data_IF_712025507915
#
_entry.id   IF_712025507915
#
_cell.length_a   1.000
_cell.length_b   1.000
_cell.length_c   1.000
_cell.angle_alpha   90.00
_cell.angle_beta   90.00
_cell.angle_gamma   90.00
#
_symmetry.space_group_name_H-M   'P 1'
#
loop_
_entity.id
_entity.type
_entity.pdbx_description
1 polymer ?
#
# COMPACT_ATOMS: atom_id res chain seq x y z
N UNK A 1 -3.50 -20.21 -27.44
CA UNK A 1 -4.04 -18.60 -28.10
C UNK A 1 -5.84 -18.87 -28.57
N UNK A 2 -6.35 -18.36 -29.11
CA UNK A 2 -7.93 -18.35 -29.26
C UNK A 2 -7.94 -19.07 -30.44
N UNK A 3 -7.03 -19.69 -31.29
CA UNK A 3 -6.96 -20.22 -32.28
C UNK A 3 -7.13 -22.48 -31.67
N UNK A 4 -6.58 -22.28 -30.45
CA UNK A 4 -6.15 -23.74 -29.84
C UNK A 4 -5.09 -23.56 -30.26
N UNK A 5 -3.82 -22.54 -30.79
CA UNK A 5 -2.29 -22.88 -30.65
C UNK A 5 -1.89 -22.79 -29.76
N UNK A 6 -1.04 -23.60 -29.62
CA UNK A 6 0.47 -23.23 -28.04
C UNK A 6 1.10 -23.03 -28.63
N UNK A 7 1.58 -21.81 -28.28
CA UNK A 7 3.01 -21.07 -27.86
C UNK A 7 3.66 -20.86 -27.07
N UNK A 8 4.88 -21.40 -26.76
CA UNK A 8 5.88 -21.28 -25.85
C UNK A 8 7.17 -20.03 -25.91
N UNK A 9 6.28 -18.70 -24.67
CA UNK A 9 7.35 -17.66 -24.73
C UNK A 9 8.08 -17.83 -23.37
N UNK A 10 8.86 -16.84 -23.57
CA UNK A 10 9.98 -17.15 -22.77
C UNK A 10 11.15 -18.18 -22.09
N UNK A 11 10.95 -18.44 -20.66
CA UNK A 11 11.55 -19.70 -20.20
C UNK A 11 12.51 -19.68 -19.66
N UNK A 12 13.14 -20.72 -19.20
CA UNK A 12 14.44 -20.54 -17.90
C UNK A 12 15.26 -19.59 -18.00
N UNK A 13 15.42 -18.96 -18.79
CA UNK A 13 16.61 -17.95 -19.18
C UNK A 13 16.94 -16.64 -18.74
N UNK A 14 17.95 -16.49 -18.28
CA UNK A 14 17.76 -14.79 -17.15
C UNK A 14 17.84 -13.88 -18.35
N UNK A 15 18.46 -13.99 -19.37
CA UNK A 15 18.60 -13.45 -20.67
C UNK A 15 17.51 -13.27 -21.62
N UNK A 16 16.63 -13.26 -22.54
CA UNK A 16 16.23 -13.00 -23.58
C UNK A 16 16.07 -11.88 -24.52
N UNK A 17 17.27 -11.63 -25.55
CA UNK A 17 16.62 -10.26 -26.12
C UNK A 17 16.64 -10.65 -27.83
N UNK A 18 16.25 -11.73 -28.11
CA UNK A 18 15.73 -12.32 -29.43
C UNK A 18 14.78 -12.16 -30.01
N UNK A 19 14.55 -11.28 -30.71
CA UNK A 19 13.15 -10.40 -31.07
C UNK A 19 12.34 -9.99 -30.33
N UNK A 20 11.12 -9.94 -30.80
CA UNK A 20 10.08 -8.85 -29.96
C UNK A 20 9.76 -9.32 -28.10
N UNK A 21 9.58 -8.69 -27.43
CA UNK A 21 8.94 -9.29 -26.44
C UNK A 21 7.48 -8.89 -26.31
N UNK A 22 7.14 -10.20 -27.01
CA UNK A 22 5.88 -11.09 -27.01
C UNK A 22 5.29 -11.16 -25.62
N UNK A 23 6.04 -11.77 -24.55
CA UNK A 23 6.07 -12.25 -23.39
C UNK A 23 4.94 -11.04 -22.73
N UNK A 24 5.53 -9.75 -22.86
CA UNK A 24 5.33 -8.02 -22.16
C UNK A 24 3.94 -7.50 -22.93
N UNK A 25 3.16 -8.06 -23.83
CA UNK A 25 2.17 -8.55 -24.70
C UNK A 25 1.02 -9.28 -23.60
N UNK A 26 1.84 -10.55 -23.42
CA UNK A 26 0.60 -11.56 -22.20
C UNK A 26 0.30 -11.12 -21.20
N UNK A 27 1.59 -10.55 -20.74
CA UNK A 27 1.28 -10.12 -18.86
C UNK A 27 0.48 -9.21 -18.89
N UNK A 28 -0.35 -9.03 -18.13
CA UNK A 28 -1.50 -8.16 -17.89
C UNK A 28 -2.79 -8.22 -18.82
N UNK A 29 -2.31 -9.50 -20.08
CA UNK A 29 -3.48 -8.93 -20.61
C UNK A 29 -5.42 -10.03 -20.27
N UNK A 30 -5.33 -9.99 -18.84
CA UNK A 30 -6.47 -10.58 -17.90
C UNK A 30 -7.32 -11.62 -18.97
N UNK A 31 -6.18 -12.80 -19.95
CA UNK A 31 -6.61 -13.65 -20.69
C UNK A 31 -7.30 -13.16 -21.54
N UNK A 32 -7.51 -12.14 -22.29
CA UNK A 32 -8.00 -11.59 -22.92
C UNK A 32 -7.36 -12.07 -24.97
N UNK A 33 -5.79 -12.27 -24.38
CA UNK A 33 -5.10 -12.77 -26.02
C UNK A 33 -4.66 -14.17 -25.68
N UNK A 34 -5.14 -14.94 -24.65
CA UNK A 34 -4.94 -16.54 -24.43
C UNK A 34 -4.94 -16.95 -22.98
N UNK A 35 -4.69 -18.04 -22.93
CA UNK A 35 -4.92 -18.54 -21.52
C UNK A 35 -3.11 -19.48 -21.37
N UNK A 36 -2.86 -18.83 -19.98
CA UNK A 36 -1.38 -19.51 -19.43
C UNK A 36 -1.89 -20.76 -19.18
N UNK A 37 -1.08 -21.66 -19.52
CA UNK A 37 -1.05 -23.32 -19.04
C UNK A 37 0.57 -23.31 -18.55
N UNK A 38 0.88 -22.77 -18.67
CA UNK A 38 2.72 -23.14 -17.72
C UNK A 38 3.43 -22.12 -17.52
N UNK A 39 3.76 -21.14 -16.19
CA UNK A 39 4.52 -20.01 -15.96
C UNK A 39 6.07 -20.69 -15.57
N UNK A 40 7.09 -19.90 -15.58
CA UNK A 40 8.25 -20.22 -15.39
C UNK A 40 8.60 -18.27 -14.25
N UNK A 41 8.88 -18.69 -13.38
CA UNK A 41 9.12 -17.63 -12.09
C UNK A 41 10.75 -17.51 -12.20
N UNK A 42 11.03 -16.25 -11.61
CA UNK A 42 12.46 -16.33 -11.24
C UNK A 42 12.16 -16.30 -9.45
N UNK A 43 12.65 -16.52 -8.91
CA UNK A 43 13.25 -16.91 -7.73
C UNK A 43 14.29 -16.31 -6.75
N UNK A 44 13.67 -15.68 -5.73
CA UNK A 44 14.49 -14.25 -5.21
C UNK A 44 15.23 -15.08 -3.51
N UNK A 45 16.29 -15.22 -3.79
CA UNK A 45 17.00 -15.52 -2.30
C UNK A 45 15.73 -15.18 -1.23
N UNK A 46 15.78 -16.14 0.11
CA UNK A 46 15.37 -15.80 1.23
C UNK A 46 16.07 -14.56 1.95
N UNK A 47 15.13 -13.84 2.78
CA UNK A 47 16.01 -12.81 3.23
C UNK A 47 16.83 -13.33 4.59
N UNK A 48 17.57 -12.77 4.96
CA UNK A 48 18.39 -12.94 6.08
C UNK A 48 17.32 -13.09 7.49
N UNK A 49 17.61 -11.79 7.68
CA UNK A 49 17.18 -11.00 9.25
C UNK A 49 15.76 -9.91 8.43
N UNK A 50 14.66 -9.75 9.37
CA UNK A 50 13.56 -8.85 8.72
C UNK A 50 13.10 -8.31 9.76
N UNK A 51 13.79 -6.68 10.01
CA UNK A 51 12.14 -5.90 10.89
C UNK A 51 11.62 -5.30 10.68
N UNK A 52 9.95 -4.64 11.03
CA UNK A 52 9.24 -3.96 10.48
C UNK A 52 9.04 -2.78 11.72
N UNK A 53 9.31 -1.73 11.03
CA UNK A 53 9.22 -0.35 11.96
C UNK A 53 7.98 0.58 11.33
N UNK A 54 6.95 0.85 12.54
CA UNK A 54 5.78 1.45 12.85
C UNK A 54 6.03 2.66 13.07
N UNK A 55 5.77 3.33 12.19
CA UNK A 55 5.92 5.23 12.22
C UNK A 55 4.67 6.04 12.39
N UNK A 56 4.54 6.44 13.48
CA UNK A 56 2.87 7.49 13.73
C UNK A 56 3.67 8.68 13.14
N UNK A 57 2.77 9.67 12.25
CA UNK A 57 2.81 11.38 12.07
C UNK A 57 1.32 11.86 12.51
N UNK A 58 2.07 12.83 12.43
CA UNK A 58 0.68 13.89 13.59
C UNK A 58 0.06 14.45 11.97
N UNK A 59 0.62 14.53 10.73
CA UNK A 59 0.05 14.97 9.15
C UNK A 59 0.05 13.69 8.40
N UNK A 60 -0.85 13.43 7.45
CA UNK A 60 -0.40 12.55 5.90
C UNK A 60 0.28 13.70 5.33
N UNK A 61 0.23 14.24 4.90
CA UNK A 61 1.28 15.12 4.24
C UNK A 61 2.74 15.03 5.21
N UNK A 62 2.87 14.97 5.98
CA UNK A 62 4.18 14.82 6.90
C UNK A 62 4.58 13.03 6.70
N UNK A 63 3.90 12.29 6.64
CA UNK A 63 4.13 10.92 6.52
C UNK A 63 4.41 10.51 4.74
N UNK A 64 3.57 10.89 3.78
CA UNK A 64 3.84 10.89 2.70
C UNK A 64 5.28 11.37 2.28
N UNK A 65 5.49 12.70 2.53
CA UNK A 65 6.79 13.86 2.37
C UNK A 65 7.92 12.78 2.41
N UNK A 66 8.08 11.89 4.04
CA UNK A 66 8.91 11.20 4.51
C UNK A 66 9.21 10.25 3.26
N UNK A 67 8.55 9.94 2.73
CA UNK A 67 8.63 8.53 2.31
C UNK A 67 9.78 8.19 0.74
N UNK A 68 9.74 9.69 0.07
CA UNK A 68 11.37 9.18 -1.08
C UNK A 68 12.39 9.79 -0.15
N UNK A 69 12.40 10.29 0.98
CA UNK A 69 13.04 10.67 1.79
C UNK A 69 13.77 9.49 2.43
N UNK A 70 13.09 8.85 3.11
CA UNK A 70 13.34 7.09 3.46
C UNK A 70 14.96 6.72 2.02
N UNK A 71 14.27 6.87 1.38
CA UNK A 71 15.25 6.20 0.00
C UNK A 71 16.41 6.67 -0.02
N UNK A 72 16.02 8.01 -0.21
CA UNK A 72 17.31 9.24 -0.64
C UNK A 72 17.98 9.79 0.37
N UNK A 73 17.81 9.71 1.59
CA UNK A 73 18.53 10.55 2.42
C UNK A 73 19.26 9.13 3.57
N UNK A 74 18.50 8.29 3.79
CA UNK A 74 19.12 6.95 4.64
C UNK A 74 20.50 6.12 3.57
N UNK A 75 19.64 5.85 2.35
CA UNK A 75 20.04 5.64 1.50
C UNK A 75 20.10 3.61 1.53
N UNK A 76 19.16 3.71 2.01
CA UNK A 76 18.39 2.16 2.08
C UNK A 76 17.20 2.36 1.15
N UNK A 77 16.93 0.91 0.47
CA UNK A 77 16.16 0.86 -0.07
C UNK A 77 15.05 -0.26 0.67
N UNK A 78 13.81 0.24 1.38
CA UNK A 78 13.26 -0.69 2.23
C UNK A 78 12.77 -1.60 1.21
N UNK A 79 12.29 -2.83 1.33
CA UNK A 79 11.24 -3.99 1.21
C UNK A 79 9.90 -3.88 1.00
N UNK A 80 8.98 -2.91 1.59
CA UNK A 80 8.13 -2.03 1.74
C UNK A 80 8.13 -0.67 2.70
N UNK A 81 7.20 -0.21 1.86
CA UNK A 81 6.83 1.23 2.67
C UNK A 81 5.43 1.41 2.08
N UNK A 82 4.56 0.85 3.50
CA UNK A 82 3.10 1.29 3.15
C UNK A 82 2.27 2.62 3.84
N UNK A 83 1.40 2.89 3.75
CA UNK A 83 0.50 4.11 3.89
C UNK A 83 -0.58 3.30 4.89
N UNK A 84 -0.84 3.83 5.65
CA UNK A 84 -2.53 3.97 6.62
C UNK A 84 -2.95 5.06 6.99
N UNK A 85 -3.83 5.69 7.17
CA UNK A 85 -4.34 7.22 7.68
C UNK A 85 -5.35 6.72 8.85
N UNK A 86 -5.40 7.49 9.98
CA UNK A 86 -6.29 7.56 11.10
C UNK A 86 -7.93 6.97 11.01
N UNK A 87 -8.18 6.85 9.93
CA UNK A 87 -9.53 6.57 9.80
C UNK A 87 -9.44 5.12 9.56
N UNK A 88 -8.71 4.73 8.95
CA UNK A 88 -8.48 3.57 8.40
C UNK A 88 -8.04 2.61 9.94
N UNK A 89 -7.15 3.05 10.77
CA UNK A 89 -6.56 2.56 11.90
C UNK A 89 -7.76 2.41 12.62
N UNK A 90 -8.53 3.57 13.02
CA UNK A 90 -9.91 3.24 13.58
C UNK A 90 -10.79 1.94 13.14
N UNK A 91 -11.02 2.09 12.16
CA UNK A 91 -11.69 0.82 11.53
C UNK A 91 -11.12 -0.80 12.24
N UNK A 92 -9.95 -0.96 11.49
CA UNK A 92 -9.02 -1.79 11.41
C UNK A 92 -8.84 -2.35 12.99
N UNK A 93 -8.84 -1.35 14.10
CA UNK A 93 -8.66 -1.45 15.44
C UNK A 93 -9.86 -2.04 16.22
N UNK A 94 -10.81 -1.37 15.94
CA UNK A 94 -11.88 -1.66 15.86
C UNK A 94 -12.51 -3.35 15.87
N UNK A 95 -12.28 -3.78 14.49
CA UNK A 95 -12.15 -5.22 13.59
C UNK A 95 -11.52 -6.11 14.20
N UNK A 96 -9.96 -5.96 14.64
CA UNK A 96 -8.92 -6.55 15.36
C UNK A 96 -8.85 -6.72 16.58
N UNK A 97 -9.61 -5.81 17.45
CA UNK A 97 -9.43 -5.76 18.38
C UNK A 97 -8.08 -5.24 19.77
N UNK A 98 -7.53 -4.62 18.90
CA UNK A 98 -5.85 -3.93 18.81
C UNK A 98 -5.39 -2.54 18.65
N UNK A 99 -4.82 -2.11 18.89
CA UNK A 99 -4.65 -0.31 19.49
C UNK A 99 -3.25 -0.04 18.48
N UNK A 100 -3.20 1.04 17.92
CA UNK A 100 -1.60 1.33 17.76
C UNK A 100 -1.37 2.37 18.66
N UNK A 101 0.31 2.12 18.71
CA UNK A 101 0.75 3.85 19.37
C UNK A 101 0.31 4.75 19.06
N UNK A 102 -0.10 6.13 19.47
CA UNK A 102 -0.16 7.37 19.05
C UNK A 102 -1.89 7.37 18.44
N UNK A 103 -2.52 6.37 18.57
CA UNK A 103 -3.96 6.05 17.88
C UNK A 103 -4.77 7.18 17.58
N UNK A 104 -4.72 8.12 19.18
CA UNK A 104 -5.59 9.12 19.22
C UNK A 104 -4.71 10.25 19.03
N UNK A 105 -3.37 10.59 18.26
CA UNK A 105 -2.70 11.74 17.87
C UNK A 105 -2.15 11.48 16.83
N UNK A 106 -2.00 10.23 16.01
CA UNK A 106 -1.30 10.21 14.59
C UNK A 106 -2.74 9.99 13.87
N UNK A 107 -2.36 10.96 12.57
CA UNK A 107 -3.27 11.15 11.54
C UNK A 107 -2.82 10.35 10.42
N UNK A 108 -1.46 9.63 10.28
CA UNK A 108 -0.81 8.45 9.15
C UNK A 108 -0.20 7.77 10.29
N UNK A 109 0.29 6.78 9.74
CA UNK A 109 1.03 5.25 9.91
C UNK A 109 1.82 5.33 8.52
N UNK A 110 3.27 5.02 8.42
CA UNK A 110 4.28 4.49 7.93
C UNK A 110 4.20 3.13 8.29
N UNK A 111 4.09 1.82 7.67
CA UNK A 111 5.13 0.71 7.87
C UNK A 111 6.13 0.55 7.01
N UNK A 112 7.17 0.26 7.78
CA UNK A 112 8.54 0.22 6.73
C UNK A 112 8.94 -1.66 7.36
N UNK A 113 8.78 -2.28 6.18
CA UNK A 113 9.52 -3.27 6.09
C UNK A 113 11.26 -3.33 5.63
N UNK A 114 11.76 -3.46 6.63
CA UNK A 114 13.31 -4.09 6.24
C UNK A 114 14.18 -4.89 6.27
N UNK A 115 15.11 -5.45 5.75
CA UNK A 115 15.76 -6.81 5.67
C UNK A 115 17.15 -6.49 5.81
N UNK A 116 17.78 -7.51 5.94
CA UNK A 116 19.41 -7.54 6.31
C UNK A 116 20.22 -8.90 6.67
N UNK A 117 21.53 -8.93 5.67
CA UNK A 117 21.91 -10.22 5.84
C UNK A 117 22.57 -11.35 7.39
N UNK A 118 22.58 -10.32 8.00
CA UNK A 118 23.08 -9.99 9.41
C UNK A 118 22.16 -8.99 10.37
N UNK A 119 22.13 -9.50 11.69
CA UNK A 119 21.36 -8.82 12.60
C UNK A 119 21.64 -6.86 12.65
N UNK A 120 22.92 -6.68 12.79
CA UNK A 120 24.37 -5.60 12.52
C UNK A 120 23.65 -5.00 11.13
N UNK A 121 23.71 -5.62 10.28
CA UNK A 121 23.04 -4.89 9.18
C UNK A 121 21.43 -4.49 8.93
N UNK A 122 21.07 -5.53 9.42
CA UNK A 122 19.85 -5.01 9.91
C UNK A 122 19.23 -3.32 10.57
N UNK A 123 20.21 -3.58 12.16
CA UNK A 123 20.23 -2.86 13.15
C UNK A 123 20.35 -1.28 12.33
N UNK A 124 21.70 -1.12 11.97
CA UNK A 124 21.88 -0.05 11.20
C UNK A 124 21.28 0.50 10.07
N UNK A 125 20.50 -0.50 9.17
CA UNK A 125 19.71 -0.16 8.76
C UNK A 125 18.17 0.84 8.78
N UNK A 126 17.72 -0.26 9.64
CA UNK A 126 16.43 0.19 10.45
C UNK A 126 16.85 2.00 11.21
N UNK A 127 17.97 1.73 12.27
CA UNK A 127 17.86 3.28 12.66
C UNK A 127 18.44 4.11 11.60
N UNK A 128 19.04 4.07 10.93
CA UNK A 128 19.01 5.06 9.33
C UNK A 128 17.66 5.75 9.08
N UNK A 129 16.86 4.64 8.70
CA UNK A 129 15.88 4.97 8.17
C UNK A 129 14.39 5.36 9.06
N UNK A 130 14.43 4.83 10.82
CA UNK A 130 13.67 5.38 11.74
C UNK A 130 14.99 7.37 12.41
N UNK A 131 15.63 7.82 12.28
CA UNK A 131 16.16 8.71 12.26
C UNK A 131 15.90 9.30 11.11
N UNK A 132 15.48 9.10 10.00
CA UNK A 132 15.24 9.70 8.81
C UNK A 132 13.66 10.11 9.20
N UNK A 133 12.86 9.10 9.47
CA UNK A 133 11.26 9.54 10.19
C UNK A 133 11.33 10.73 10.96
N UNK A 134 12.24 10.49 11.98
CA UNK A 134 12.28 11.20 13.01
C UNK A 134 12.57 13.11 12.73
N UNK A 135 13.44 12.64 11.69
CA UNK A 135 13.75 14.68 10.97
C UNK A 135 12.79 14.99 10.04
N UNK A 136 12.01 13.79 9.71
CA UNK A 136 10.75 14.30 8.88
C UNK A 136 9.21 14.04 9.35
N UNK A 137 9.19 14.38 11.24
CA UNK A 137 8.05 14.71 11.08
C UNK A 137 7.74 13.40 11.85
N UNK A 138 7.88 12.19 12.11
CA UNK A 138 7.57 11.28 12.56
C UNK A 138 7.02 11.82 14.05
N UNK A 139 6.30 11.20 15.29
CA UNK A 139 5.92 11.23 16.47
C UNK A 139 6.93 10.25 17.21
N UNK A 140 7.61 9.16 16.84
CA UNK A 140 7.58 8.14 17.21
C UNK A 140 8.36 7.24 16.08
N UNK A 141 9.28 6.37 16.47
CA UNK A 141 9.64 4.90 15.46
C UNK A 141 9.81 3.77 16.42
N UNK A 142 8.54 2.94 16.45
CA UNK A 142 8.64 1.59 16.98
C UNK A 142 9.04 0.06 15.96
N UNK A 143 10.22 -0.26 16.60
CA UNK A 143 10.87 -1.65 16.10
C UNK A 143 10.13 -2.78 16.36
N UNK A 144 9.70 -3.50 14.98
CA UNK A 144 9.49 -4.62 15.52
C UNK A 144 10.17 -5.75 15.11
N UNK A 145 11.73 -6.51 15.38
CA UNK A 145 12.57 -7.12 14.90
C UNK A 145 12.18 -8.93 15.68
N UNK A 146 10.80 -8.78 15.63
CA UNK A 146 10.57 -10.48 16.32
C UNK A 146 9.22 -10.61 15.67
N UNK A 147 9.02 -12.03 15.24
CA UNK A 147 7.24 -12.07 14.41
C UNK A 147 6.38 -12.13 15.01
N UNK A 148 6.29 -11.64 16.68
CA UNK A 148 5.14 -11.67 17.01
C UNK A 148 4.70 -10.10 17.04
N UNK A 149 6.12 -9.15 17.23
CA UNK A 149 5.61 -7.62 17.46
C UNK A 149 5.31 -7.06 15.49
N UNK A 150 5.82 -7.67 14.72
CA UNK A 150 5.64 -7.66 13.19
C UNK A 150 4.12 -8.21 13.29
N UNK A 151 3.35 -9.12 13.31
CA UNK A 151 2.41 -9.69 13.25
C UNK A 151 1.43 -8.52 13.92
N UNK A 152 1.41 -7.97 14.92
CA UNK A 152 0.50 -6.80 15.32
C UNK A 152 0.18 -6.00 14.72
N UNK A 153 1.68 -5.20 13.56
CA UNK A 153 1.59 -4.42 12.78
C UNK A 153 0.88 -4.55 11.65
N UNK A 154 1.07 -5.89 11.10
CA UNK A 154 0.99 -6.44 9.65
C UNK A 154 -0.68 -7.18 9.39
N UNK A 155 -1.19 -7.68 10.88
CA UNK A 155 -2.24 -7.85 11.11
C UNK A 155 -3.46 -6.63 11.06
N UNK A 156 -3.10 -5.27 11.09
CA UNK A 156 -3.76 -3.90 10.71
C UNK A 156 -3.89 -3.65 9.60
N UNK A 157 -2.55 -3.91 8.92
CA UNK A 157 -2.26 -3.23 7.21
C UNK A 157 -3.09 -4.55 6.30
N UNK A 158 -3.01 -5.65 6.79
CA UNK A 158 -3.41 -6.83 5.48
C UNK A 158 -5.10 -6.71 6.18
N UNK A 159 -5.61 -7.05 7.25
CA UNK A 159 -7.34 -7.17 7.08
C UNK A 159 -7.90 -5.64 7.23
N UNK A 160 -7.21 -4.48 6.30
CA UNK A 160 -7.87 -2.94 6.05
C UNK A 160 -9.13 -2.97 5.57
N UNK A 161 -9.38 -3.53 4.56
CA UNK A 161 -10.16 -3.46 3.76
C UNK A 161 -11.66 -4.82 4.50
N UNK A 162 -11.21 -5.68 5.04
CA UNK A 162 -12.24 -6.79 5.56
C UNK A 162 -12.62 -6.19 6.94
N UNK A 163 -11.67 -4.99 7.53
CA UNK A 163 -12.36 -4.44 8.59
C UNK A 163 -13.40 -3.13 8.53
N UNK A 164 -12.94 -2.49 7.14
CA UNK A 164 -13.69 -1.70 6.79
C UNK A 164 -15.08 -2.49 6.10
N UNK A 165 -15.16 -3.82 5.66
CA UNK A 165 -16.71 -4.22 5.01
C UNK A 165 -17.26 -4.41 6.11
N UNK A 166 -16.84 -4.46 7.37
CA UNK A 166 -17.67 -5.16 8.79
C UNK A 166 -18.23 -3.67 9.19
N UNK A 167 -17.81 -2.56 8.96
CA UNK A 167 -18.47 -1.46 9.12
C UNK A 167 -19.11 -1.05 7.93
N UNK A 168 -18.91 -0.99 6.83
CA UNK A 168 -20.00 -0.88 5.47
C UNK A 168 -19.83 -2.06 4.89
N UNK A 169 -20.55 -3.12 4.85
CA UNK A 169 -20.57 -4.33 3.59
C UNK A 169 -20.61 -3.46 1.78
N UNK A 170 -21.07 -2.44 2.02
CA UNK A 170 -21.21 -2.22 0.18
C UNK A 170 -19.80 -1.65 0.25
N UNK A 171 -19.01 -0.80 0.46
CA UNK A 171 -17.53 -0.61 0.59
C UNK A 171 -16.92 -0.68 -0.60
N UNK A 172 -16.20 -0.34 -1.40
CA UNK A 172 -15.12 -0.66 -2.61
C UNK A 172 -14.13 0.06 -2.49
N UNK A 173 -12.92 -0.48 -2.97
CA UNK A 173 -11.53 0.35 -2.96
C UNK A 173 -11.83 0.83 -4.37
N UNK A 174 -11.22 2.30 -4.71
CA UNK A 174 -10.26 2.65 -5.82
C UNK A 174 -8.97 1.88 -5.75
N UNK A 175 -8.15 2.11 -7.23
CA UNK A 175 -7.12 1.71 -7.24
C UNK A 175 -6.63 2.65 -7.83
N UNK A 176 -5.22 3.38 -7.21
CA UNK A 176 -4.78 4.78 -7.63
C UNK A 176 -3.30 4.75 -7.98
N UNK A 177 -2.92 4.93 -9.01
CA UNK A 177 -1.21 4.94 -9.00
C UNK A 177 -0.87 6.38 -9.51
N UNK A 178 0.42 7.67 -8.92
CA UNK A 178 0.59 8.79 -9.18
C UNK A 178 2.40 8.51 -8.86
N UNK A 179 2.87 9.47 -9.22
CA UNK A 179 4.53 9.39 -9.32
C UNK A 179 4.56 9.34 -7.64
N UNK A 180 5.26 8.63 -7.05
CA UNK A 180 5.87 8.81 -5.49
C UNK A 180 5.20 10.14 -5.24
N UNK A 181 6.19 11.50 -5.55
CA UNK A 181 5.93 12.46 -5.14
C UNK A 181 4.75 13.32 -5.09
N UNK A 182 3.53 12.77 -6.02
CA UNK A 182 2.13 13.54 -6.04
C UNK A 182 1.49 12.82 -4.99
N UNK A 183 1.54 11.74 -4.19
CA UNK A 183 0.56 11.48 -3.59
C UNK A 183 0.21 12.32 -2.74
N UNK A 184 0.99 13.43 -2.06
CA UNK A 184 0.77 14.60 -1.17
C UNK A 184 -0.95 15.06 -1.97
N UNK A 185 -0.69 15.52 -3.01
CA UNK A 185 -1.58 16.39 -3.54
C UNK A 185 -2.96 15.06 -3.86
N UNK A 186 -2.48 13.79 -4.37
CA UNK A 186 -3.68 12.91 -4.53
C UNK A 186 -4.45 12.83 -3.01
N UNK A 187 -3.75 12.91 -2.11
CA UNK A 187 -4.71 12.87 -0.48
C UNK A 187 -5.34 14.10 -0.54
N UNK A 188 -4.70 15.51 -0.79
CA UNK A 188 -5.92 16.61 -0.63
C UNK A 188 -7.02 16.68 -2.02
N UNK A 189 -6.49 15.83 -3.35
CA UNK A 189 -8.07 15.49 -3.86
C UNK A 189 -8.98 14.87 -2.96
N UNK A 190 -8.78 13.65 -2.69
CA UNK A 190 -9.58 13.02 -1.98
C UNK A 190 -10.19 13.51 -0.39
N UNK A 191 -9.09 14.38 0.10
CA UNK A 191 -9.94 14.87 1.06
C UNK A 191 -11.03 15.87 0.47
N UNK A 192 -10.63 16.68 -0.55
CA UNK A 192 -11.76 17.46 -1.24
C UNK A 192 -12.69 17.20 -1.48
N UNK A 193 -12.50 15.56 -2.30
CA UNK A 193 -13.68 14.68 -2.91
C UNK A 193 -14.58 14.31 -1.51
N UNK A 194 -14.12 13.91 -0.44
CA UNK A 194 -14.83 13.64 0.51
C UNK A 194 -15.51 14.58 1.49
N UNK A 195 -14.94 15.90 1.26
CA UNK A 195 -16.35 17.08 1.72
C UNK A 195 -16.89 17.44 0.61
N UNK A 196 -16.81 16.86 -0.61
CA UNK A 196 -17.60 17.69 -1.68
C UNK A 196 -18.91 16.95 -1.50
N UNK A 197 -18.82 15.72 -1.27
CA UNK A 197 -19.95 14.44 -1.28
C UNK A 197 -20.33 14.23 0.11
N UNK A 198 -19.76 15.11 1.09
CA UNK A 198 -20.25 14.03 2.46
C UNK A 198 -19.87 12.90 3.03
N UNK A 199 -19.18 12.33 2.09
CA UNK A 199 -18.48 11.13 2.26
C UNK A 199 -17.07 11.05 3.04
N UNK A 200 -16.73 9.31 3.98
CA UNK A 200 -15.94 9.26 4.55
C UNK A 200 -14.78 8.38 3.48
N UNK A 201 -13.67 8.88 3.37
CA UNK A 201 -12.79 8.23 2.32
C UNK A 201 -11.33 7.64 3.19
N UNK A 202 -11.83 6.68 3.96
CA UNK A 202 -10.26 6.16 4.53
C UNK A 202 -9.36 5.78 3.26
N UNK A 203 -7.85 6.15 3.55
CA UNK A 203 -6.74 5.24 2.89
C UNK A 203 -5.83 4.69 3.44
N UNK A 204 -5.46 3.51 2.78
CA UNK A 204 -4.09 2.95 2.79
C UNK A 204 -3.31 2.61 1.48
N UNK A 205 -1.91 2.26 1.47
CA UNK A 205 -1.74 2.31 0.55
C UNK A 205 -0.27 1.66 0.50
N UNK A 206 0.38 1.29 -0.72
CA UNK A 206 1.95 1.47 -1.12
C UNK A 206 2.75 1.85 -1.68
N UNK A 207 2.50 2.86 -0.25
CA UNK A 207 3.61 4.59 -0.28
C UNK A 207 4.17 4.42 -1.55
N UNK A 208 5.97 3.44 -1.41
CA UNK A 208 6.74 3.60 -2.12
C UNK A 208 6.66 3.15 -3.38
N UNK A 209 5.54 2.64 -3.97
CA UNK A 209 5.00 2.56 -5.64
C UNK A 209 4.36 3.70 -5.96
N UNK A 210 3.51 4.76 -4.81
CA UNK A 210 2.94 5.55 -5.35
C UNK A 210 1.16 5.07 -5.67
N UNK A 211 1.00 3.91 -4.69
CA UNK A 211 -0.44 3.49 -5.16
C UNK A 211 -1.16 3.34 -3.69
N UNK A 212 -2.44 4.40 -4.23
CA UNK A 212 -3.07 4.29 -2.96
C UNK A 212 -4.20 3.72 -3.00
N UNK A 213 -5.14 3.34 -2.32
CA UNK A 213 -6.83 2.77 -2.03
C UNK A 213 -7.00 3.36 -1.48
N UNK A 214 -8.19 4.84 -2.09
CA UNK A 214 -9.34 5.22 -1.41
C UNK A 214 -10.45 4.45 -1.08
N UNK A 215 -11.30 4.48 -0.34
CA UNK A 215 -12.33 3.54 0.16
C UNK A 215 -13.40 4.44 0.32
N UNK A 216 -14.11 4.84 -0.62
CA UNK A 216 -15.71 5.79 -0.03
C UNK A 216 -16.69 4.70 1.19
N UNK A 217 -16.78 5.61 1.74
CA UNK A 217 -17.63 4.57 2.89
C UNK A 217 -19.62 5.11 2.90
N UNK A 218 -20.31 3.96 2.75
CA UNK A 218 -21.72 4.05 2.42
C UNK A 218 -22.12 4.77 3.16
N UNK A 219 -22.79 6.35 3.30
CA UNK A 219 -23.35 6.99 4.68
C UNK A 219 -24.64 6.60 5.12
N UNK A 220 -24.85 6.31 5.94
CA UNK A 220 -26.11 5.25 6.27
C UNK A 220 -27.44 6.01 5.99
N UNK A 221 -28.03 7.04 5.92
CA UNK A 221 -29.02 7.65 4.88
C UNK A 221 -29.23 7.29 3.95
N UNK A 222 -28.44 6.55 2.61
CA UNK A 222 -28.28 6.58 1.28
C UNK A 222 -28.76 4.75 1.38
N UNK A 223 -29.58 4.77 0.09
CA UNK A 223 -29.93 3.06 -0.18
C UNK A 223 -28.63 2.42 -1.30
N UNK A 224 -28.80 1.10 -0.81
CA UNK A 224 -27.66 0.27 -1.49
C UNK A 224 -27.43 0.44 -2.92
N UNK A 225 -28.87 0.57 -3.56
CA UNK A 225 -28.56 0.56 -5.28
C UNK A 225 -28.15 2.34 -5.48
N UNK A 226 -28.53 2.82 -4.86
CA UNK A 226 -28.03 4.83 -5.10
C UNK A 226 -26.62 5.13 -5.09
N UNK A 227 -26.00 3.88 -3.93
CA UNK A 227 -24.95 3.96 -3.51
C UNK A 227 -23.28 3.76 -4.55
N UNK A 228 -23.93 2.76 -4.71
CA UNK A 228 -23.41 2.10 -6.14
C UNK A 228 -22.87 3.00 -7.34
N UNK A 229 -23.57 3.36 -7.45
CA UNK A 229 -23.46 4.47 -8.58
C UNK A 229 -22.84 5.44 -8.22
N UNK A 230 -23.09 6.46 -7.12
CA UNK A 230 -22.54 7.40 -6.31
C UNK A 230 -21.30 6.98 -5.84
N UNK A 231 -20.71 6.09 -5.33
CA UNK A 231 -19.62 5.06 -5.59
C UNK A 231 -18.68 5.41 -6.56
N UNK A 232 -18.84 4.64 -7.53
CA UNK A 232 -18.23 4.83 -8.92
C UNK A 232 -18.36 6.31 -9.62
N UNK A 233 -18.47 7.06 -9.04
CA UNK A 233 -18.65 8.47 -9.63
C UNK A 233 -17.68 9.03 -8.45
N UNK A 234 -17.79 9.05 -7.19
CA UNK A 234 -16.21 9.35 -6.73
C UNK A 234 -15.30 8.73 -6.94
N UNK A 235 -15.33 7.30 -7.34
CA UNK A 235 -14.14 6.89 -7.51
C UNK A 235 -13.54 7.26 -8.68
N UNK A 236 -14.50 7.29 -9.58
CA UNK A 236 -13.62 7.99 -11.05
C UNK A 236 -13.48 9.55 -11.25
N UNK A 237 -14.40 10.50 -10.30
CA UNK A 237 -13.92 11.74 -9.84
C UNK A 237 -12.36 11.48 -9.58
N UNK A 238 -11.41 10.68 -8.40
CA UNK A 238 -10.50 10.77 -8.34
C UNK A 238 -9.29 10.13 -9.03
N UNK A 239 -9.91 9.34 -10.18
CA UNK A 239 -9.14 8.59 -10.64
C UNK A 239 -8.47 9.72 -11.80
N UNK A 240 -9.34 10.58 -12.24
CA UNK A 240 -8.96 11.40 -13.53
C UNK A 240 -8.28 13.19 -13.11
N UNK A 241 -8.20 13.00 -11.50
CA UNK A 241 -7.53 14.16 -11.33
C UNK A 241 -6.19 14.08 -11.30
#
# INVERSE_FOLDING_TARGET
LPTGEIIEIGGKRRKDSSGYSVLRLFVGSEGTLGIFTKIYLNLVPEPGKVADLLVPFGSVNEAIYAVPKIMTKSKVLPVAVEFIDRLSVRYCSAYTNSMLPYQDDADAYLIVQLDGKTKEDLQDTYEKVGNTCLENGALEVFVADNKFASEKIWNMRRNWLEALKVADPYVSTGDVVVPVSEIPAMMEIIETVSKEYDVDIPCAGHAADGNIHPAPMKPTDTLPSEWKSLMEEILGKIAVA
#
